data_IF_766040511970
#
_entry.id   IF_766040511970
#
_cell.length_a   1.000
_cell.length_b   1.000
_cell.length_c   1.000
_cell.angle_alpha   90.00
_cell.angle_beta   90.00
_cell.angle_gamma   90.00
#
_symmetry.space_group_name_H-M   'P 1'
#
loop_
_entity.id
_entity.type
_entity.pdbx_description
1 polymer ?
#
# COMPACT_ATOMS: atom_id res chain seq x y z
N UNK A 1 21.32 22.42 19.94
CA UNK A 1 20.21 22.32 19.00
C UNK A 1 20.06 21.00 19.24
N UNK A 2 18.90 20.32 19.77
CA UNK A 2 18.42 19.31 20.03
C UNK A 2 17.75 18.52 18.35
N UNK A 3 18.79 17.62 17.81
CA UNK A 3 18.05 16.76 16.59
C UNK A 3 17.45 15.66 16.90
N UNK A 4 15.75 15.87 17.29
CA UNK A 4 14.79 15.06 17.33
C UNK A 4 14.97 13.92 16.34
N UNK A 5 14.83 12.43 16.91
CA UNK A 5 14.83 11.79 15.84
C UNK A 5 14.61 11.88 13.95
N UNK A 6 15.25 11.31 13.47
CA UNK A 6 15.62 11.35 11.87
C UNK A 6 14.24 10.11 11.41
N UNK A 7 13.41 9.37 12.52
CA UNK A 7 12.57 8.52 12.46
C UNK A 7 11.49 9.23 12.20
N UNK A 8 10.61 8.41 10.71
CA UNK A 8 9.30 8.92 10.32
C UNK A 8 8.54 7.81 11.55
N UNK A 9 8.33 6.87 11.89
CA UNK A 9 7.85 5.88 12.61
C UNK A 9 8.55 5.66 13.55
N UNK A 10 7.54 5.89 14.75
CA UNK A 10 8.01 5.18 16.22
C UNK A 10 7.89 3.81 16.43
N UNK A 11 8.96 3.41 17.65
CA UNK A 11 9.19 2.04 17.81
C UNK A 11 7.59 1.32 18.02
N UNK A 12 6.83 1.71 18.67
CA UNK A 12 5.72 1.48 18.78
C UNK A 12 4.35 1.44 18.05
N UNK A 13 5.10 1.75 16.75
CA UNK A 13 3.66 1.71 15.45
C UNK A 13 3.98 0.74 15.02
N UNK A 14 2.64 0.47 14.05
CA UNK A 14 2.71 -1.23 12.93
C UNK A 14 3.45 -0.96 12.45
N UNK A 15 4.15 -2.33 12.22
CA UNK A 15 5.20 -2.30 11.41
C UNK A 15 4.72 -1.47 10.17
N UNK A 16 5.52 -1.49 8.99
CA UNK A 16 4.89 -0.92 7.67
C UNK A 16 4.23 -2.17 6.67
N UNK A 17 4.24 -3.18 6.91
CA UNK A 17 3.43 -4.69 6.11
C UNK A 17 2.92 -5.45 7.55
N UNK A 18 1.65 -6.05 7.01
CA UNK A 18 1.85 -7.61 7.55
C UNK A 18 1.84 -8.50 6.49
N UNK A 19 2.55 -9.94 7.18
CA UNK A 19 2.29 -11.02 6.14
C UNK A 19 1.21 -11.80 7.29
N UNK A 20 0.17 -12.10 6.27
CA UNK A 20 -0.94 -13.17 6.54
C UNK A 20 -0.73 -14.59 5.65
N UNK A 21 -0.96 -15.62 6.63
CA UNK A 21 -0.43 -16.82 6.46
C UNK A 21 0.74 -16.94 5.68
N UNK A 22 1.59 -16.85 6.03
CA UNK A 22 3.68 -17.03 6.06
C UNK A 22 3.89 -18.03 5.51
N UNK A 23 3.58 -19.21 5.72
CA UNK A 23 3.45 -20.91 5.32
C UNK A 23 2.62 -21.71 4.27
N UNK A 24 1.89 -20.15 3.94
CA UNK A 24 0.83 -20.67 2.63
C UNK A 24 1.71 -21.66 1.60
N UNK A 25 1.40 -22.43 1.34
CA UNK A 25 2.15 -23.24 -0.33
C UNK A 25 1.43 -23.20 -1.47
N UNK A 26 0.23 -21.88 -1.48
CA UNK A 26 -0.29 -21.41 -2.94
C UNK A 26 0.65 -21.28 -3.46
N UNK A 27 0.61 -21.70 -4.96
CA UNK A 27 1.83 -20.61 -6.16
C UNK A 27 1.06 -19.08 -6.29
N UNK A 28 0.00 -18.87 -5.45
CA UNK A 28 -0.64 -17.26 -5.31
C UNK A 28 0.13 -16.87 -4.34
N UNK A 29 0.91 -15.62 -4.72
CA UNK A 29 1.33 -15.05 -3.68
C UNK A 29 -0.11 -13.42 -3.97
N UNK A 30 -0.32 -13.11 -2.85
CA UNK A 30 -1.32 -11.89 -2.70
C UNK A 30 -0.79 -10.56 -2.32
N UNK A 31 -0.58 -9.41 -2.89
CA UNK A 31 -0.10 -8.24 -2.58
C UNK A 31 -1.34 -7.04 -2.53
N UNK A 32 -1.29 -6.86 -1.24
CA UNK A 32 -2.50 -5.32 -1.00
C UNK A 32 -1.88 -4.20 -1.06
N UNK A 33 -1.44 -3.37 -1.74
CA UNK A 33 -0.72 -2.21 -1.66
C UNK A 33 -1.11 -1.13 -0.92
N UNK A 34 -3.10 -1.10 -1.39
CA UNK A 34 -3.57 -0.01 -0.53
C UNK A 34 -4.45 -0.57 0.77
N UNK A 35 -4.08 -1.52 1.29
CA UNK A 35 -4.95 -2.19 2.29
C UNK A 35 -4.83 -1.22 3.88
N UNK A 36 -3.88 -0.12 3.85
CA UNK A 36 -3.46 0.27 5.09
C UNK A 36 -4.10 1.85 5.25
N UNK A 37 -4.84 1.93 6.45
CA UNK A 37 -5.39 3.27 6.79
C UNK A 37 -4.73 4.05 7.48
N UNK A 38 -3.61 3.36 8.11
CA UNK A 38 -2.83 4.20 9.05
C UNK A 38 -1.64 5.16 8.48
N UNK A 39 -1.92 6.26 9.65
CA UNK A 39 -1.15 7.46 9.26
C UNK A 39 0.04 7.40 10.24
N UNK A 40 1.28 7.50 10.38
CA UNK A 40 2.67 7.77 11.37
C UNK A 40 2.11 8.57 12.03
N UNK A 41 2.44 8.59 13.25
CA UNK A 41 2.02 9.62 14.43
C UNK A 41 2.34 10.91 14.33
N UNK A 42 3.85 11.29 13.54
CA UNK A 42 4.60 12.26 13.32
C UNK A 42 3.78 13.38 12.02
N UNK A 43 2.96 12.47 11.56
CA UNK A 43 2.63 13.21 10.32
C UNK A 43 0.84 13.57 10.63
N UNK A 44 0.35 13.23 11.89
CA UNK A 44 -1.12 13.08 12.23
C UNK A 44 -1.93 12.55 10.95
N UNK A 45 -2.51 13.18 10.23
CA UNK A 45 -3.64 13.20 9.27
C UNK A 45 -3.25 13.96 8.02
N UNK A 46 -1.80 14.50 8.04
CA UNK A 46 -1.63 14.98 6.75
C UNK A 46 -2.18 16.54 6.72
N UNK A 47 -3.00 16.99 7.56
CA UNK A 47 -4.07 18.40 7.83
C UNK A 47 -5.35 17.88 6.84
N UNK A 48 -5.56 16.58 6.74
CA UNK A 48 -7.27 16.14 6.05
C UNK A 48 -7.85 15.81 7.07
N UNK A 49 -9.25 16.03 7.34
CA UNK A 49 -10.07 16.04 8.01
C UNK A 49 -10.70 14.08 8.27
N UNK A 50 -11.39 13.87 9.38
CA UNK A 50 -11.45 12.43 9.09
C UNK A 50 -12.49 11.76 8.34
N UNK A 51 -13.17 12.45 7.75
CA UNK A 51 -13.93 12.60 6.84
C UNK A 51 -12.84 11.79 5.24
N UNK A 52 -12.19 12.58 5.36
CA UNK A 52 -11.54 12.85 3.67
C UNK A 52 -10.40 11.24 4.57
N UNK A 53 -9.88 11.00 5.53
CA UNK A 53 -9.00 9.91 6.14
C UNK A 53 -10.08 8.54 5.93
N UNK A 54 -11.19 8.54 5.61
CA UNK A 54 -11.99 7.91 5.40
C UNK A 54 -12.62 7.19 4.72
N UNK A 55 -12.62 7.98 3.10
CA UNK A 55 -12.64 7.94 1.89
C UNK A 55 -11.49 7.15 0.95
N UNK A 56 -11.70 6.44 -0.08
CA UNK A 56 -10.92 5.68 -1.09
C UNK A 56 -9.60 6.28 -0.89
N UNK A 57 -9.62 7.48 -1.14
CA UNK A 57 -8.45 8.35 -1.12
C UNK A 57 -7.10 8.25 -0.69
N UNK A 58 -7.20 7.32 0.54
CA UNK A 58 -6.34 7.11 1.72
C UNK A 58 -6.17 5.44 1.72
N UNK A 59 -6.70 4.99 0.96
CA UNK A 59 -7.18 3.64 1.35
C UNK A 59 -8.01 2.61 0.71
N UNK A 60 -7.58 1.23 0.02
CA UNK A 60 -8.88 0.53 -0.90
C UNK A 60 -9.62 -0.12 0.29
N UNK A 61 -10.98 0.81 0.34
CA UNK A 61 -11.94 -0.04 1.57
C UNK A 61 -11.98 -1.62 0.95
N UNK A 62 -11.66 -2.21 2.50
CA UNK A 62 -12.14 -3.52 2.58
C UNK A 62 -11.35 -4.32 1.28
N UNK A 63 -10.04 -4.26 0.63
CA UNK A 63 -8.99 -5.37 0.51
C UNK A 63 -8.25 -5.57 1.41
N UNK A 64 -8.21 -5.47 2.38
CA UNK A 64 -6.73 -6.13 2.93
C UNK A 64 -7.85 -7.43 4.17
N UNK A 65 -9.49 -6.75 4.01
CA UNK A 65 -10.00 -8.09 4.49
C UNK A 65 -10.28 -9.40 3.78
N UNK A 66 -10.27 -8.55 2.00
CA UNK A 66 -11.03 -9.66 1.38
C UNK A 66 -9.49 -10.46 0.66
N UNK A 67 -8.66 -9.58 1.16
CA UNK A 67 -7.14 -10.73 0.52
C UNK A 67 -6.90 -11.49 1.80
N UNK A 68 -7.15 -11.16 3.32
CA UNK A 68 -6.72 -12.56 4.31
C UNK A 68 -7.82 -13.40 3.77
N UNK A 69 -9.49 -13.13 3.89
CA UNK A 69 -10.35 -13.91 2.87
C UNK A 69 -9.94 -15.22 2.05
N UNK A 70 -8.92 -14.74 1.51
CA UNK A 70 -8.77 -15.36 -0.17
C UNK A 70 -7.56 -15.57 0.43
N UNK A 71 -6.61 -15.47 0.62
CA UNK A 71 -5.59 -16.22 1.38
C UNK A 71 -5.53 -17.36 2.03
N UNK A 72 -6.73 -17.16 2.86
CA UNK A 72 -6.71 -18.75 3.70
C UNK A 72 -7.58 -19.71 2.97
N UNK A 73 -8.38 -18.93 1.87
CA UNK A 73 -9.33 -20.22 0.99
C UNK A 73 -8.37 -20.54 0.27
N UNK A 74 -7.30 -20.28 -0.24
CA UNK A 74 -6.61 -20.71 -1.25
C UNK A 74 -4.94 -21.32 -0.62
N UNK A 75 -4.94 -20.82 0.92
CA UNK A 75 -3.67 -21.50 1.35
C UNK A 75 -2.41 -20.51 0.81
N UNK A 76 -2.98 -19.24 0.05
CA UNK A 76 -2.28 -18.34 -0.38
C UNK A 76 -1.08 -17.07 0.52
N UNK A 77 0.11 -16.93 0.66
CA UNK A 77 0.84 -15.91 1.38
C UNK A 77 -0.29 -14.56 0.86
N UNK A 78 -0.27 -13.74 2.28
CA UNK A 78 -0.46 -12.32 1.97
C UNK A 78 -0.09 -11.33 2.38
N UNK A 79 0.60 -10.38 1.80
CA UNK A 79 1.32 -9.09 2.19
C UNK A 79 0.65 -7.91 1.95
N UNK A 80 0.37 -6.80 3.06
CA UNK A 80 -0.37 -5.85 2.97
C UNK A 80 -0.06 -5.14 3.75
N UNK A 81 0.16 -3.60 2.98
CA UNK A 81 0.84 -2.32 3.32
C UNK A 81 -0.48 -1.85 5.00
N UNK A 82 0.29 -1.26 5.38
CA UNK A 82 -0.42 -0.99 7.15
C UNK A 82 -0.61 0.75 7.23
N UNK A 83 0.31 1.33 6.11
CA UNK A 83 0.08 2.98 6.23
C UNK A 83 -0.84 3.28 4.85
N UNK A 84 -1.44 4.63 5.18
CA UNK A 84 -1.98 4.85 3.87
C UNK A 84 -1.20 5.25 2.80
N UNK A 85 -2.05 5.02 1.47
CA UNK A 85 -1.33 5.57 0.18
C UNK A 85 -1.22 6.96 0.42
N UNK A 86 -1.53 7.60 0.77
CA UNK A 86 -1.40 9.38 0.96
C UNK A 86 -0.58 9.61 1.44
N UNK A 87 0.91 8.54 2.45
CA UNK A 87 1.73 8.94 3.43
C UNK A 87 2.62 8.59 1.77
N UNK A 88 2.80 6.89 1.12
CA UNK A 88 3.22 6.99 0.00
C UNK A 88 2.48 5.87 -0.30
N UNK A 89 2.17 5.93 -1.63
CA UNK A 89 1.57 5.30 -2.42
C UNK A 89 2.57 4.08 -2.77
N UNK A 90 2.61 2.65 -2.41
CA UNK A 90 3.57 1.69 -2.70
C UNK A 90 3.33 0.86 -3.94
N UNK A 91 2.42 1.53 -4.86
CA UNK A 91 2.06 0.72 -6.30
C UNK A 91 2.81 2.10 -7.57
N UNK A 92 3.51 2.77 -6.88
CA UNK A 92 4.17 3.75 -7.83
C UNK A 92 5.26 3.92 -7.68
N UNK A 93 6.22 4.39 -8.87
CA UNK A 93 7.59 4.45 -8.51
C UNK A 93 8.28 5.56 -7.65
N UNK A 94 8.88 5.76 -6.66
CA UNK A 94 9.13 6.25 -5.73
C UNK A 94 9.99 7.54 -6.27
N UNK A 95 9.86 9.23 -5.87
CA UNK A 95 10.33 10.20 -6.58
C UNK A 95 9.48 11.25 -7.48
N UNK A 96 8.34 9.70 -8.19
CA UNK A 96 7.27 10.12 -9.35
C UNK A 96 6.08 11.35 -8.87
N UNK A 97 5.48 12.18 -9.59
CA UNK A 97 4.70 13.23 -8.90
C UNK A 97 3.23 12.60 -8.54
N UNK A 98 2.94 11.26 -8.86
CA UNK A 98 2.17 10.24 -8.04
C UNK A 98 2.22 9.34 -6.76
N UNK A 99 3.86 9.07 -6.37
CA UNK A 99 4.18 8.58 -5.13
C UNK A 99 3.68 8.79 -3.71
N UNK A 100 3.24 10.81 -3.82
CA UNK A 100 3.07 11.64 -2.76
C UNK A 100 2.70 12.25 -2.99
N UNK A 101 1.21 12.44 -3.78
CA UNK A 101 0.16 13.52 -3.85
C UNK A 101 -0.13 14.34 -2.65
N UNK A 102 -0.32 16.27 -3.70
CA UNK A 102 -0.19 17.17 -2.71
C UNK A 102 -2.25 17.25 -2.98
N UNK A 103 -2.39 16.28 -4.56
CA UNK A 103 -4.07 16.62 -4.55
C UNK A 103 -4.40 14.92 -4.90
N UNK A 104 -5.35 14.56 -4.10
CA UNK A 104 -5.95 13.43 -4.71
C UNK A 104 -7.51 13.60 -5.20
N UNK A 105 -8.00 13.37 -6.18
CA UNK A 105 -9.15 13.58 -6.62
C UNK A 105 -9.40 15.19 -6.51
N UNK A 106 -10.14 15.83 -5.88
CA UNK A 106 -10.92 17.19 -5.09
C UNK A 106 -9.75 17.44 -3.86
N UNK A 107 -9.63 16.41 -2.51
CA UNK A 107 -9.31 16.66 -1.47
C UNK A 107 -7.61 17.21 -1.77
N UNK A 108 -7.38 18.28 -1.30
CA UNK A 108 -5.32 18.28 -0.99
C UNK A 108 -5.51 17.98 0.46
N UNK A 109 -4.12 17.45 0.08
CA UNK A 109 -3.39 17.18 0.99
C UNK A 109 -1.90 17.86 2.01
N UNK A 110 -2.70 18.91 2.75
CA UNK A 110 -1.42 19.59 3.11
C UNK A 110 -0.37 19.03 3.67
N UNK A 111 -0.22 18.01 4.30
CA UNK A 111 1.13 17.90 4.68
C UNK A 111 1.87 16.79 3.51
N UNK A 112 1.61 16.97 2.64
CA UNK A 112 2.11 16.41 1.34
C UNK A 112 2.50 18.03 0.29
N UNK A 113 2.15 19.06 0.47
CA UNK A 113 2.73 20.01 -0.13
C UNK A 113 3.90 20.65 0.31
N UNK A 114 4.88 21.17 -0.72
CA UNK A 114 6.27 21.40 -0.50
C UNK A 114 6.92 20.52 0.41
N UNK A 115 7.28 19.41 0.50
CA UNK A 115 7.76 18.36 1.21
C UNK A 115 9.37 18.52 0.56
N UNK A 116 10.26 18.69 1.67
CA UNK A 116 11.76 18.48 1.48
C UNK A 116 12.48 17.32 1.41
N UNK A 117 13.35 16.96 0.56
CA UNK A 117 13.53 15.59 -0.10
C UNK A 117 13.75 14.45 0.71
N UNK A 118 14.55 15.57 2.13
CA UNK A 118 14.47 14.79 3.23
C UNK A 118 13.08 13.62 3.96
N UNK A 119 12.26 14.43 3.89
CA UNK A 119 11.07 13.79 4.56
C UNK A 119 10.34 13.25 3.22
N UNK A 120 10.90 12.89 1.72
CA UNK A 120 10.28 12.39 0.57
C UNK A 120 11.49 10.59 1.26
N UNK A 121 12.48 11.03 1.56
CA UNK A 121 13.28 9.94 1.67
C UNK A 121 13.02 8.82 3.30
N UNK A 122 12.44 9.80 4.11
CA UNK A 122 12.06 9.19 5.74
C UNK A 122 10.74 8.32 5.22
N UNK A 123 9.49 8.43 4.27
CA UNK A 123 8.70 7.90 3.38
C UNK A 123 9.25 6.48 3.01
N UNK A 124 10.25 6.87 2.00
CA UNK A 124 10.52 6.00 1.48
C UNK A 124 11.57 4.50 1.76
N UNK A 125 12.25 5.48 2.84
CA UNK A 125 12.98 4.15 4.19
C UNK A 125 12.63 3.40 4.71
N UNK A 126 11.10 4.07 5.74
CA UNK A 126 10.66 3.50 6.59
C UNK A 126 8.84 3.17 6.21
N UNK A 127 8.47 3.23 4.90
CA UNK A 127 7.39 2.98 4.93
C UNK A 127 7.66 1.87 3.09
N UNK A 128 7.55 2.47 1.99
CA UNK A 128 8.10 2.05 0.87
C UNK A 128 9.21 0.76 0.69
N UNK A 129 10.45 1.11 1.24
CA UNK A 129 11.07 -0.24 0.69
C UNK A 129 10.93 -1.30 1.87
N UNK A 130 10.87 -1.29 3.30
CA UNK A 130 10.37 -2.63 4.07
C UNK A 130 9.28 -3.53 3.05
N UNK A 131 8.27 -2.83 2.19
CA UNK A 131 7.11 -3.62 1.94
C UNK A 131 7.55 -4.14 0.80
N UNK A 132 8.48 -3.08 -0.16
CA UNK A 132 8.93 -3.70 -1.30
C UNK A 132 9.90 -5.04 -0.86
N UNK A 133 10.86 -4.74 -0.40
CA UNK A 133 11.52 -5.80 0.35
C UNK A 133 11.34 -7.04 0.39
N UNK A 134 10.09 -6.75 1.30
CA UNK A 134 9.48 -8.25 2.21
C UNK A 134 8.66 -9.07 0.74
N UNK A 135 8.51 -8.27 -0.45
CA UNK A 135 7.94 -8.76 -1.44
C UNK A 135 8.62 -9.68 -1.84
N UNK A 136 9.89 -8.84 -2.65
CA UNK A 136 11.14 -9.48 -3.06
C UNK A 136 11.56 -10.82 -2.29
N UNK A 137 11.80 -10.79 -1.15
CA UNK A 137 11.98 -11.70 -0.09
C UNK A 137 11.00 -12.98 -0.79
N UNK A 138 9.84 -12.60 -0.69
CA UNK A 138 9.07 -13.85 -0.59
C UNK A 138 8.92 -14.55 -2.07
N UNK A 139 9.14 -13.60 -3.21
CA UNK A 139 9.57 -13.93 -4.43
C UNK A 139 11.19 -14.84 -4.59
N UNK A 140 12.24 -14.49 -4.34
CA UNK A 140 13.32 -14.59 -4.11
C UNK A 140 13.25 -15.96 -3.13
N UNK A 141 12.65 -16.37 -1.95
CA UNK A 141 12.28 -17.76 -1.47
C UNK A 141 11.92 -18.77 -2.27
N UNK A 142 10.23 -17.74 -2.93
CA UNK A 142 9.47 -19.18 -4.31
C UNK A 142 10.43 -19.06 -5.35
N UNK A 143 11.52 -18.76 -5.60
CA UNK A 143 12.17 -19.50 -6.58
C UNK A 143 13.32 -20.46 -6.04
N UNK A 144 13.81 -20.10 -5.19
CA UNK A 144 14.66 -20.97 -4.55
C UNK A 144 14.12 -22.41 -4.14
N UNK A 145 13.01 -22.44 -4.13
CA UNK A 145 12.08 -23.68 -3.76
C UNK A 145 12.00 -24.14 -4.95
N UNK A 146 11.90 -23.35 -6.10
CA UNK A 146 10.98 -23.89 -7.80
C UNK A 146 9.68 -24.12 -7.41
N UNK A 147 9.17 -23.27 -6.95
CA UNK A 147 7.57 -22.90 -6.76
C UNK A 147 7.21 -22.48 -8.04
N UNK A 148 6.01 -22.53 -8.66
CA UNK A 148 5.34 -21.59 -9.48
C UNK A 148 4.80 -20.54 -8.66
N UNK A 149 5.24 -19.54 -9.47
CA UNK A 149 4.50 -18.25 -8.87
C UNK A 149 3.87 -17.57 -9.10
N UNK A 150 2.50 -16.56 -8.87
CA UNK A 150 1.58 -15.81 -9.80
C UNK A 150 1.98 -14.91 -8.88
N UNK A 151 1.92 -13.41 -8.95
CA UNK A 151 1.71 -12.32 -7.88
C UNK A 151 0.41 -11.61 -8.63
N UNK A 152 -0.17 -11.70 -7.21
CA UNK A 152 -1.80 -11.05 -7.11
C UNK A 152 -1.48 -9.34 -6.77
N UNK A 153 -1.62 -8.75 -7.40
CA UNK A 153 -1.98 -7.27 -6.95
C UNK A 153 -3.79 -6.89 -6.50
N UNK A 154 -3.78 -6.92 -5.36
CA UNK A 154 -5.53 -6.38 -5.51
C UNK A 154 -6.38 -5.34 -4.85
N UNK A 155 -6.61 -4.79 -5.46
CA UNK A 155 -7.36 -3.27 -5.55
C UNK A 155 -8.74 -3.10 -5.49
N UNK A 156 -9.32 -2.25 -4.70
CA UNK A 156 -10.91 -2.30 -4.52
C UNK A 156 -11.10 -0.50 -5.26
N UNK A 157 -12.55 -0.29 -5.94
CA UNK A 157 -12.49 1.11 -6.39
C UNK A 157 -13.69 1.69 -5.76
N UNK A 158 -13.68 2.78 -5.55
CA UNK A 158 -14.85 4.18 -5.46
C UNK A 158 -16.03 3.76 -6.78
N UNK A 159 -17.51 3.01 -7.08
CA UNK A 159 -18.66 2.79 -7.18
C UNK A 159 -18.75 4.18 -8.47
N UNK A 160 -18.39 5.35 -7.82
CA UNK A 160 -18.70 6.33 -8.68
C UNK A 160 -17.21 7.37 -8.16
N UNK A 161 -16.55 7.53 -9.35
CA UNK A 161 -15.21 8.29 -9.77
C UNK A 161 -15.43 10.09 -10.22
N UNK A 162 -15.36 10.94 -9.73
CA UNK A 162 -15.85 12.13 -9.92
C UNK A 162 -17.17 12.13 -11.13
N UNK A 163 -18.28 12.26 -10.05
CA UNK A 163 -19.44 11.91 -10.29
C UNK A 163 -19.74 11.57 -11.25
N UNK A 164 -18.84 10.30 -12.01
CA UNK A 164 -19.35 9.49 -13.28
C UNK A 164 -19.22 8.21 -12.38
N UNK A 165 -20.31 7.16 -12.32
CA UNK A 165 -21.12 5.89 -11.98
C UNK A 165 -19.97 5.10 -13.09
N UNK A 166 -18.99 4.05 -12.54
CA UNK A 166 -18.35 2.61 -13.08
C UNK A 166 -19.27 1.58 -13.03
N UNK A 167 -19.35 1.24 -14.76
CA UNK A 167 -20.04 0.35 -14.70
C UNK A 167 -19.68 -1.23 -14.57
N UNK A 168 -18.28 -1.28 -14.44
CA UNK A 168 -17.50 -2.58 -13.60
C UNK A 168 -17.46 -3.11 -12.40
N UNK A 169 -18.19 -4.18 -11.87
CA UNK A 169 -18.25 -4.40 -10.92
C UNK A 169 -16.36 -5.14 -10.45
N UNK A 170 -16.05 -5.84 -11.30
CA UNK A 170 -14.48 -6.19 -11.05
C UNK A 170 -13.86 -6.02 -12.79
N UNK A 171 -12.53 -5.48 -12.22
CA UNK A 171 -11.31 -5.42 -13.30
C UNK A 171 -10.59 -6.43 -13.45
N UNK A 172 -9.98 -7.39 -13.83
CA UNK A 172 -8.58 -7.49 -14.27
C UNK A 172 -7.81 -7.17 -15.12
N UNK A 173 -6.43 -6.55 -14.40
CA UNK A 173 -5.88 -5.80 -14.87
C UNK A 173 -4.35 -6.37 -15.07
N UNK A 174 -3.54 -6.16 -16.41
CA UNK A 174 -2.37 -6.81 -16.53
C UNK A 174 -1.62 -6.01 -17.38
N UNK A 175 -0.26 -5.98 -17.80
CA UNK A 175 0.81 -4.86 -17.56
C UNK A 175 0.67 -5.36 -19.77
N UNK A 176 1.67 -6.55 -19.67
CA UNK A 176 2.07 -6.99 -20.58
C UNK A 176 1.76 -7.83 -20.67
N UNK A 177 1.59 -9.25 -19.85
CA UNK A 177 1.64 -10.57 -19.77
C UNK A 177 0.23 -10.74 -20.32
N UNK A 178 -0.44 -10.87 -21.39
CA UNK A 178 -2.01 -11.47 -20.92
C UNK A 178 -2.42 -13.01 -20.37
N UNK A 179 -1.36 -13.86 -20.28
CA UNK A 179 -1.52 -14.98 -19.76
C UNK A 179 -2.02 -15.09 -18.30
N UNK A 180 -1.96 -14.05 -17.76
CA UNK A 180 -2.11 -13.60 -16.63
C UNK A 180 -3.81 -13.43 -16.50
#
# INVERSE_FOLDING_TARGET
MNETPDSLLATDEPPPFTVDNENGTSPLLIVADHAGKHFPRRLGQLGLSNAECGRHIAWDIGVGAVCCLIGKALNAVVIRQNYSRLVIDCNRTPGSGTSILDLSELARVPGNIGLSERHKLARVREIFRPYHDRIATELDRRREAARPTALISVHSFTPVFKTVARLWHVGVLYNRDPRF
#
